data_IF_951584799821
#
_entry.id   IF_951584799821
#
_cell.length_a   1.000
_cell.length_b   1.000
_cell.length_c   1.000
_cell.angle_alpha   90.00
_cell.angle_beta   90.00
_cell.angle_gamma   90.00
#
_symmetry.space_group_name_H-M   'P 1'
#
loop_
_entity.id
_entity.type
_entity.pdbx_description
1 polymer ?
#
# COMPACT_ATOMS: atom_id res chain seq x y z
N UNK A 1 10.19 -7.99 7.72
CA UNK A 1 9.54 -7.46 6.82
C UNK A 1 10.91 -6.48 6.71
N UNK A 2 11.31 -6.02 5.41
CA UNK A 2 12.58 -5.25 5.99
C UNK A 2 12.57 -3.96 6.10
N UNK A 3 11.69 -3.26 6.65
CA UNK A 3 10.98 -2.15 7.78
C UNK A 3 10.02 -2.39 7.94
N UNK A 4 9.98 -1.02 8.90
CA UNK A 4 8.50 -0.09 9.70
C UNK A 4 8.45 1.06 9.34
N UNK A 5 8.62 1.17 8.40
CA UNK A 5 8.38 3.11 7.95
C UNK A 5 6.82 2.67 6.79
N UNK A 6 6.18 3.87 6.81
CA UNK A 6 5.29 3.60 6.17
C UNK A 6 5.28 3.68 4.45
N UNK A 7 4.50 2.30 3.97
CA UNK A 7 5.01 2.22 2.71
C UNK A 7 3.55 0.74 2.21
N UNK A 8 2.97 0.47 1.07
CA UNK A 8 2.24 -0.52 0.81
C UNK A 8 2.13 -1.90 1.36
N UNK A 9 2.99 -2.21 1.76
CA UNK A 9 3.38 -3.96 2.20
C UNK A 9 3.28 -3.21 3.86
N UNK A 10 3.75 -2.41 3.88
CA UNK A 10 3.66 -1.47 5.71
C UNK A 10 2.28 -1.72 6.54
N UNK A 11 1.69 -0.80 5.15
CA UNK A 11 0.55 -0.48 5.75
C UNK A 11 -0.74 -2.17 5.66
N UNK A 12 -0.75 -2.32 4.35
CA UNK A 12 -1.19 -3.91 4.70
C UNK A 12 -1.39 -4.63 6.06
N UNK A 13 0.28 -4.97 6.73
CA UNK A 13 0.55 -5.65 7.82
C UNK A 13 -0.17 -5.08 8.71
N UNK A 14 -0.15 -3.38 9.10
CA UNK A 14 -0.45 -2.77 10.26
C UNK A 14 -2.31 -2.91 9.86
N UNK A 15 -2.60 -2.51 8.68
CA UNK A 15 -4.07 -2.89 8.85
C UNK A 15 -4.89 -4.54 8.96
N UNK A 16 -3.50 -5.73 9.03
CA UNK A 16 -4.24 -7.02 9.35
C UNK A 16 -4.09 -6.59 11.09
N UNK A 17 -3.08 -6.11 11.29
CA UNK A 17 -2.68 -6.22 12.95
C UNK A 17 -3.49 -5.14 14.07
N UNK A 18 -4.08 -3.80 13.41
CA UNK A 18 -5.09 -3.56 14.03
C UNK A 18 -6.14 -3.98 14.07
N UNK A 19 -6.26 -5.38 12.76
CA UNK A 19 -7.83 -5.70 12.98
C UNK A 19 -7.81 -7.34 13.58
N UNK A 20 -6.54 -8.08 13.84
CA UNK A 20 -6.68 -9.21 14.69
C UNK A 20 -6.72 -9.44 15.42
N UNK A 21 -7.49 -10.26 15.94
CA UNK A 21 -8.22 -10.92 17.42
C UNK A 21 -6.97 -11.00 18.56
N UNK A 22 -5.97 -10.13 18.76
CA UNK A 22 -4.80 -10.27 19.59
C UNK A 22 -5.10 -11.41 20.74
N UNK A 23 -6.12 -11.66 21.71
CA UNK A 23 -5.87 -12.70 22.28
C UNK A 23 -5.69 -14.15 21.90
N UNK A 24 -6.58 -14.13 20.67
CA UNK A 24 -5.88 -15.53 19.50
C UNK A 24 -4.31 -15.58 19.23
N UNK A 25 -4.09 -14.44 18.25
CA UNK A 25 -2.91 -14.30 17.68
C UNK A 25 -1.96 -12.74 17.70
N UNK A 26 -0.96 -12.95 18.54
CA UNK A 26 -0.26 -11.81 18.71
C UNK A 26 0.56 -11.95 17.66
N UNK A 27 1.32 -10.30 17.22
CA UNK A 27 2.24 -10.13 16.39
C UNK A 27 3.62 -9.60 17.08
N UNK A 28 4.78 -10.37 16.60
CA UNK A 28 6.04 -9.65 17.00
C UNK A 28 6.48 -9.43 15.30
N UNK A 29 7.41 -8.49 15.10
CA UNK A 29 7.62 -7.49 14.16
C UNK A 29 9.16 -7.84 13.92
N UNK A 30 10.09 -8.39 13.23
CA UNK A 30 11.92 -8.87 12.61
C UNK A 30 11.67 -7.75 11.33
N UNK A 31 12.36 -6.99 11.67
CA UNK A 31 12.88 -5.54 11.17
C UNK A 31 14.33 -5.06 10.99
N UNK A 32 14.69 -4.95 9.68
CA UNK A 32 15.98 -3.55 9.29
C UNK A 32 15.97 -2.50 9.91
N UNK A 33 15.12 -1.70 10.11
CA UNK A 33 14.57 -0.24 10.85
C UNK A 33 13.36 -0.68 11.88
N UNK A 34 14.01 -0.74 13.08
CA UNK A 34 13.22 -1.58 14.33
C UNK A 34 12.55 -0.07 14.90
N UNK A 35 13.26 1.47 14.69
CA UNK A 35 12.60 2.39 14.73
C UNK A 35 11.99 3.62 14.13
N UNK A 36 11.19 2.31 12.82
CA UNK A 36 10.70 2.72 12.02
C UNK A 36 8.92 3.29 12.34
N UNK A 37 8.52 4.46 11.63
CA UNK A 37 7.21 4.87 11.79
C UNK A 37 5.89 4.06 12.31
N UNK A 38 5.99 2.89 12.47
CA UNK A 38 5.00 2.28 13.07
C UNK A 38 5.31 1.42 14.34
N UNK A 39 6.39 1.89 14.43
CA UNK A 39 7.22 1.17 15.80
C UNK A 39 6.78 1.08 17.01
N UNK A 40 6.42 2.41 17.18
CA UNK A 40 5.68 2.59 18.51
C UNK A 40 4.00 2.35 18.38
N UNK A 41 3.40 2.53 17.36
CA UNK A 41 2.22 1.90 17.41
C UNK A 41 2.15 0.04 17.77
N UNK A 42 2.98 -0.34 16.96
CA UNK A 42 3.38 -1.88 16.92
C UNK A 42 3.42 -2.41 18.81
N UNK A 43 4.15 -1.14 19.86
CA UNK A 43 4.37 -1.73 21.07
C UNK A 43 3.41 -1.39 22.02
N UNK A 44 2.15 -0.30 21.39
CA UNK A 44 1.23 0.10 22.39
C UNK A 44 -0.08 -1.18 22.15
N UNK A 45 0.21 -1.63 20.97
CA UNK A 45 -0.78 -2.85 20.83
C UNK A 45 -0.12 -4.04 21.37
N UNK A 46 1.14 -4.29 22.46
CA UNK A 46 1.41 -5.39 23.07
C UNK A 46 2.68 -6.37 22.04
N UNK A 47 2.69 -5.44 20.57
CA UNK A 47 3.75 -6.50 19.63
C UNK A 47 5.31 -6.39 20.14
N UNK A 48 6.05 -6.99 20.32
CA UNK A 48 7.92 -6.74 20.36
C UNK A 48 8.64 -5.97 18.40
N UNK A 49 9.36 -5.53 18.75
CA UNK A 49 9.95 -5.37 17.57
C UNK A 49 11.54 -6.02 17.31
N UNK A 50 11.48 -6.74 16.98
CA UNK A 50 13.19 -7.17 16.62
C UNK A 50 13.79 -6.63 15.91
N UNK A 51 15.15 -6.01 15.86
CA UNK A 51 16.26 -5.38 14.86
C UNK A 51 17.34 -7.05 14.20
N UNK A 52 17.21 -6.61 13.34
CA UNK A 52 18.37 -7.49 12.92
C UNK A 52 19.23 -6.50 11.52
N UNK A 53 20.48 -6.93 11.54
CA UNK A 53 21.66 -6.20 10.55
C UNK A 53 20.86 -6.39 9.23
N UNK A 54 21.12 -5.44 8.52
CA UNK A 54 20.98 -5.56 6.94
C UNK A 54 21.78 -5.79 6.21
N UNK A 55 21.85 -6.90 5.14
CA UNK A 55 22.99 -7.53 4.22
C UNK A 55 24.21 -6.47 3.85
N UNK A 56 23.95 -5.18 3.43
CA UNK A 56 24.34 -4.31 3.39
C UNK A 56 25.49 -3.69 3.83
N UNK A 57 25.18 -3.89 5.67
CA UNK A 57 26.09 -3.93 6.47
C UNK A 57 26.92 -4.75 6.66
N UNK A 58 26.96 -6.27 6.34
CA UNK A 58 28.04 -7.17 6.67
C UNK A 58 27.46 -8.55 6.04
N UNK A 59 27.39 -9.33 5.24
CA UNK A 59 26.60 -10.47 4.99
C UNK A 59 26.97 -11.34 6.29
N UNK A 60 28.01 -11.56 6.65
CA UNK A 60 28.22 -12.90 8.29
C UNK A 60 27.39 -12.09 9.22
N UNK A 61 27.54 -10.48 9.44
CA UNK A 61 26.82 -10.39 10.21
C UNK A 61 25.21 -10.34 10.53
N UNK A 62 24.68 -10.15 9.61
CA UNK A 62 23.01 -10.75 9.15
C UNK A 62 22.68 -11.94 9.32
N UNK A 63 23.67 -12.90 8.53
CA UNK A 63 23.15 -14.18 8.88
C UNK A 63 23.62 -14.55 10.54
N UNK A 64 24.74 -14.44 10.77
CA UNK A 64 24.98 -14.77 12.54
C UNK A 64 23.65 -13.91 13.11
N UNK A 65 22.92 -12.67 12.89
CA UNK A 65 21.75 -11.98 13.79
C UNK A 65 20.50 -12.66 13.49
N UNK A 66 20.19 -13.03 12.59
CA UNK A 66 19.17 -14.25 12.21
C UNK A 66 19.62 -16.01 13.03
N UNK A 67 20.56 -16.49 12.80
CA UNK A 67 20.67 -17.27 13.93
C UNK A 67 20.77 -17.23 15.09
N UNK A 68 21.37 -16.18 15.43
CA UNK A 68 20.77 -15.61 17.10
C UNK A 68 19.59 -15.69 17.47
N UNK A 69 18.67 -14.83 16.61
CA UNK A 69 17.10 -14.25 17.25
C UNK A 69 16.45 -15.59 16.88
N UNK A 70 16.57 -16.22 16.01
CA UNK A 70 15.79 -18.00 15.91
C UNK A 70 16.31 -18.63 16.63
N UNK A 71 17.48 -18.43 17.73
CA UNK A 71 17.96 -19.97 18.11
C UNK A 71 17.58 -19.30 19.79
N UNK A 72 17.35 -18.06 19.47
CA UNK A 72 16.78 -17.44 21.22
C UNK A 72 14.87 -17.86 21.31
N UNK A 73 14.52 -17.06 20.58
CA UNK A 73 13.17 -16.78 20.36
C UNK A 73 12.39 -17.75 19.39
N UNK A 74 12.90 -18.96 18.91
CA UNK A 74 11.83 -19.15 17.97
C UNK A 74 11.45 -20.41 18.12
N UNK A 75 11.28 -20.82 19.84
CA UNK A 75 10.64 -21.62 20.53
C UNK A 75 9.15 -20.70 21.47
N UNK A 76 8.77 -19.16 21.00
CA UNK A 76 7.92 -18.67 21.52
C UNK A 76 7.02 -18.42 20.12
N UNK A 77 6.72 -18.85 19.31
CA UNK A 77 6.81 -18.74 17.62
C UNK A 77 5.98 -19.91 16.93
N UNK A 78 4.89 -19.80 16.64
CA UNK A 78 4.34 -20.88 16.32
C UNK A 78 4.39 -20.99 14.32
N UNK A 79 4.07 -19.58 14.34
CA UNK A 79 4.21 -19.10 12.66
C UNK A 79 5.15 -18.36 12.12
N UNK A 80 5.58 -18.00 11.10
CA UNK A 80 6.41 -16.84 10.75
C UNK A 80 5.58 -16.58 9.21
N UNK A 81 5.31 -14.64 9.18
CA UNK A 81 5.31 -14.59 8.24
C UNK A 81 5.73 -13.99 7.27
N UNK A 82 6.98 -13.59 6.52
CA UNK A 82 7.29 -13.01 5.62
C UNK A 82 7.02 -12.36 4.54
N UNK A 83 6.37 -11.34 4.56
CA UNK A 83 6.40 -9.94 3.87
C UNK A 83 7.56 -10.08 2.94
N UNK A 84 7.86 -10.25 1.30
CA UNK A 84 8.50 -9.82 0.89
C UNK A 84 8.18 -9.52 -0.73
N UNK A 85 8.48 -8.48 -1.27
CA UNK A 85 9.09 -8.83 -2.99
C UNK A 85 10.28 -9.38 -4.19
N UNK A 86 11.03 -9.85 -2.94
CA UNK A 86 12.28 -10.94 -3.43
C UNK A 86 12.14 -12.10 -2.48
N UNK A 87 12.35 -13.02 -3.38
CA UNK A 87 12.93 -14.45 -2.20
C UNK A 87 14.58 -14.24 -1.94
N UNK A 88 15.43 -12.91 -2.09
CA UNK A 88 16.68 -12.97 -1.30
C UNK A 88 16.31 -12.58 -0.07
N UNK A 89 14.90 -12.53 0.79
CA UNK A 89 15.00 -12.74 1.84
C UNK A 89 13.98 -13.82 2.28
N UNK A 90 14.07 -15.10 1.77
CA UNK A 90 14.04 -16.14 2.24
C UNK A 90 14.93 -17.31 3.39
N UNK A 91 15.91 -16.71 3.88
CA UNK A 91 16.60 -17.37 4.78
C UNK A 91 16.05 -17.00 6.09
N UNK A 92 15.06 -16.37 6.80
CA UNK A 92 14.51 -16.48 7.36
C UNK A 92 13.90 -17.56 7.83
N UNK A 93 12.96 -18.17 6.21
CA UNK A 93 12.54 -18.96 6.61
C UNK A 93 13.33 -20.59 6.84
N UNK A 94 14.35 -20.44 6.46
CA UNK A 94 15.55 -21.21 6.50
C UNK A 94 15.78 -21.46 8.14
N UNK A 95 15.94 -20.25 8.36
CA UNK A 95 16.10 -20.30 10.07
C UNK A 95 15.00 -20.45 11.27
N UNK A 96 13.63 -20.48 10.52
CA UNK A 96 12.69 -20.59 10.50
C UNK A 96 12.28 -22.01 10.91
N UNK A 97 12.60 -23.08 10.07
CA UNK A 97 12.81 -24.14 9.66
C UNK A 97 13.47 -25.11 10.45
N UNK A 98 14.83 -24.54 10.27
CA UNK A 98 16.32 -24.91 11.22
C UNK A 98 15.54 -24.96 12.63
N UNK A 99 14.67 -23.89 13.15
CA UNK A 99 14.63 -23.92 14.78
C UNK A 99 13.44 -24.34 15.48
N UNK A 100 12.49 -25.18 14.40
CA UNK A 100 11.46 -25.80 14.52
C UNK A 100 10.08 -24.62 14.44
N UNK A 101 9.84 -23.65 13.97
CA UNK A 101 8.73 -22.96 13.50
C UNK A 101 7.89 -24.03 12.44
N UNK A 102 6.87 -24.31 12.78
CA UNK A 102 5.74 -24.79 11.65
C UNK A 102 5.00 -24.57 10.87
N UNK A 103 4.82 -23.34 10.79
CA UNK A 103 3.98 -22.65 10.23
C UNK A 103 4.63 -21.56 9.32
N UNK A 104 5.39 -21.58 8.20
CA UNK A 104 5.75 -20.89 7.14
C UNK A 104 5.91 -20.02 6.42
N UNK A 105 4.98 -18.71 6.47
CA UNK A 105 4.22 -18.45 5.31
C UNK A 105 5.33 -17.21 4.32
N UNK A 106 4.99 -17.41 3.15
CA UNK A 106 5.59 -16.27 2.27
C UNK A 106 4.97 -15.49 1.43
N UNK A 107 4.79 -13.88 1.34
CA UNK A 107 3.76 -13.44 0.80
C UNK A 107 4.05 -12.31 0.22
N UNK A 108 3.76 -12.10 -1.39
CA UNK A 108 4.48 -11.64 -2.23
C UNK A 108 3.55 -10.08 -2.46
N UNK A 109 4.50 -9.29 -2.11
CA UNK A 109 3.91 -7.79 -2.52
C UNK A 109 4.10 -7.30 -3.85
N UNK A 110 4.72 -7.55 -4.63
CA UNK A 110 5.51 -6.88 -5.64
C UNK A 110 5.85 -8.00 -6.97
N UNK A 111 5.88 -7.44 -8.19
CA UNK A 111 6.19 -8.03 -9.28
C UNK A 111 7.54 -8.08 -10.03
N UNK A 112 8.38 -7.40 -8.77
CA UNK A 112 9.45 -6.65 -9.51
C UNK A 112 10.43 -6.36 -8.13
N UNK A 113 11.44 -7.09 -8.25
CA UNK A 113 13.20 -6.37 -7.28
C UNK A 113 13.23 -4.82 -7.38
N UNK A 114 13.56 -4.18 -6.38
CA UNK A 114 13.72 -3.29 -6.17
C UNK A 114 15.56 -3.03 -5.58
N UNK A 115 16.63 -2.97 -5.61
CA UNK A 115 17.71 -2.74 -5.46
C UNK A 115 18.93 -3.40 -6.23
N UNK A 116 20.12 -4.06 -5.18
CA UNK A 116 21.05 -4.60 -5.78
C UNK A 116 21.10 -5.60 -7.14
N UNK A 117 21.91 -5.34 -7.84
CA UNK A 117 22.22 -6.89 -8.47
C UNK A 117 21.58 -8.30 -7.78
N UNK A 118 22.90 -8.10 -6.44
CA UNK A 118 23.18 -9.21 -5.54
C UNK A 118 21.96 -9.87 -5.59
N UNK A 119 20.53 -8.68 -4.45
CA UNK A 119 19.27 -9.13 -4.08
C UNK A 119 18.36 -9.86 -5.77
N UNK A 120 18.49 -9.59 -6.71
CA UNK A 120 18.50 -10.04 -8.12
C UNK A 120 19.01 -11.68 -8.07
N UNK A 121 20.50 -11.60 -8.12
CA UNK A 121 21.01 -13.50 -8.42
C UNK A 121 20.35 -14.47 -6.98
N UNK A 122 20.54 -13.39 -5.57
CA UNK A 122 19.46 -14.19 -4.66
C UNK A 122 17.98 -14.61 -5.39
N UNK A 123 17.59 -13.79 -5.88
CA UNK A 123 16.18 -14.49 -5.64
C UNK A 123 16.27 -15.41 -6.71
N UNK A 124 16.75 -15.29 -7.50
CA UNK A 124 16.70 -16.74 -8.77
C UNK A 124 17.45 -18.13 -8.46
N UNK A 125 18.78 -17.55 -7.63
CA UNK A 125 19.12 -18.86 -6.64
C UNK A 125 18.37 -19.48 -5.27
N UNK A 126 17.34 -18.71 -4.79
CA UNK A 126 16.53 -19.58 -4.05
C UNK A 126 15.18 -19.79 -4.44
N UNK A 127 14.76 -19.17 -5.49
CA UNK A 127 13.37 -19.51 -6.05
C UNK A 127 13.23 -21.27 -6.51
N UNK A 128 13.94 -21.99 -6.59
CA UNK A 128 14.26 -23.07 -6.73
C UNK A 128 13.88 -24.06 -5.58
N UNK A 129 14.06 -23.48 -4.26
CA UNK A 129 14.09 -24.25 -2.91
C UNK A 129 13.28 -23.54 -2.03
N UNK A 130 12.31 -22.40 -2.62
CA UNK A 130 10.93 -21.77 -1.78
C UNK A 130 10.06 -23.13 -1.10
N UNK A 131 9.71 -23.99 -2.25
CA UNK A 131 8.77 -25.19 -2.21
C UNK A 131 9.56 -26.20 -0.28
N UNK A 132 10.65 -26.03 -0.36
CA UNK A 132 10.75 -26.52 0.90
C UNK A 132 11.04 -25.77 2.41
N UNK A 133 11.27 -24.51 2.25
CA UNK A 133 11.20 -23.41 3.01
C UNK A 133 9.58 -22.91 3.79
N UNK A 134 9.17 -22.68 3.04
CA UNK A 134 7.56 -22.25 3.35
C UNK A 134 6.63 -23.65 3.29
N UNK A 135 5.24 -23.12 3.77
CA UNK A 135 4.30 -24.20 4.10
C UNK A 135 3.22 -23.39 3.26
N UNK A 136 2.93 -22.10 3.11
CA UNK A 136 1.89 -21.14 3.12
C UNK A 136 2.42 -20.53 1.77
N UNK A 137 1.90 -20.11 0.59
CA UNK A 137 2.19 -19.13 -0.22
C UNK A 137 1.04 -18.21 -0.71
N UNK A 138 1.52 -16.71 -0.14
CA UNK A 138 0.44 -16.15 -0.65
C UNK A 138 1.13 -14.74 -1.48
N UNK A 139 0.10 -13.77 -2.05
CA UNK A 139 0.40 -12.91 -2.89
C UNK A 139 -1.05 -12.19 -3.34
N UNK A 140 -0.77 -10.93 -3.24
CA UNK A 140 -1.71 -9.87 -3.42
C UNK A 140 -1.98 -9.22 -4.60
N UNK A 141 -1.39 -10.14 -5.62
CA UNK A 141 -1.77 -9.88 -7.45
C UNK A 141 -1.03 -10.85 -8.24
N UNK A 142 -2.08 -11.59 -9.14
CA UNK A 142 -1.47 -12.93 -10.18
C UNK A 142 0.11 -12.37 -10.73
N UNK A 143 0.13 -11.05 -10.94
CA UNK A 143 2.35 -11.01 -11.14
C UNK A 143 2.82 -11.08 -10.12
N UNK A 144 2.28 -10.83 -8.63
CA UNK A 144 3.06 -11.23 -7.46
C UNK A 144 3.28 -12.55 -7.87
N UNK A 145 2.42 -13.44 -7.31
CA UNK A 145 2.29 -14.75 -7.40
C UNK A 145 3.25 -15.39 -8.57
N UNK A 146 3.06 -15.18 -10.18
CA UNK A 146 3.72 -15.22 -10.91
C UNK A 146 5.58 -15.08 -10.86
N UNK A 147 5.63 -13.94 -10.22
CA UNK A 147 7.34 -13.42 -9.35
C UNK A 147 7.63 -14.65 -9.47
N UNK A 148 7.08 -14.67 -7.83
CA UNK A 148 7.78 -15.38 -6.57
C UNK A 148 7.58 -16.98 -7.34
N UNK A 149 6.54 -17.69 -7.50
CA UNK A 149 6.00 -18.78 -7.85
C UNK A 149 5.74 -19.74 -8.94
N UNK A 150 5.80 -18.85 -10.11
CA UNK A 150 6.46 -19.28 -11.50
C UNK A 150 7.81 -20.28 -11.56
N UNK A 151 7.31 -21.57 -12.33
CA UNK A 151 8.27 -22.50 -12.32
C UNK A 151 9.14 -23.22 -11.11
N UNK A 152 8.29 -23.05 -9.77
CA UNK A 152 8.81 -23.77 -8.37
C UNK A 152 7.83 -24.94 -8.54
N UNK A 153 6.76 -25.09 -9.13
CA UNK A 153 6.15 -26.28 -9.05
C UNK A 153 5.00 -26.12 -7.79
N UNK A 154 5.46 -25.02 -7.37
CA UNK A 154 4.08 -24.80 -6.00
C UNK A 154 3.38 -23.73 -6.72
N UNK A 155 3.04 -22.98 -7.86
CA UNK A 155 2.21 -21.57 -7.88
C UNK A 155 0.77 -21.84 -7.84
N UNK A 156 0.87 -23.80 -8.28
CA UNK A 156 -0.69 -23.73 -8.24
C UNK A 156 -1.31 -24.12 -6.83
N UNK A 157 -0.36 -24.32 -5.74
CA UNK A 157 -0.61 -23.78 -3.93
C UNK A 157 -1.13 -22.33 -3.94
N UNK A 158 -0.13 -21.63 -4.35
CA UNK A 158 -0.81 -19.98 -3.86
C UNK A 158 -1.65 -19.35 -4.24
N UNK A 159 -2.03 -18.72 -3.07
CA UNK A 159 -3.49 -18.16 -2.72
C UNK A 159 -3.04 -16.64 -3.06
N UNK A 160 -4.30 -16.10 -3.71
CA UNK A 160 -4.10 -14.71 -4.16
C UNK A 160 -4.91 -14.06 -2.56
N UNK A 161 -4.33 -13.17 -2.24
CA UNK A 161 -5.42 -12.10 -0.81
C UNK A 161 -4.98 -11.38 -1.22
N UNK A 162 -6.04 -10.00 -1.44
CA UNK A 162 -6.31 -8.34 -1.02
C UNK A 162 -5.55 -7.56 -0.08
N UNK A 163 -5.16 -6.93 -0.21
CA UNK A 163 -4.37 -6.10 0.21
C UNK A 163 -5.80 -5.33 0.94
N UNK A 164 -6.45 -6.10 1.51
CA UNK A 164 -7.83 -5.58 2.81
C UNK A 164 -7.78 -4.35 3.04
N UNK A 165 -8.52 -3.51 3.70
CA UNK A 165 -8.92 -1.93 4.10
C UNK A 165 -9.86 -2.30 5.26
N UNK A 166 -10.31 -1.40 6.21
CA UNK A 166 -11.05 -1.05 7.30
C UNK A 166 -12.24 -0.57 6.09
N UNK A 167 -13.26 -1.05 5.74
CA UNK A 167 -14.43 -0.69 4.49
C UNK A 167 -14.93 0.45 5.31
N UNK A 168 -15.12 -0.06 6.49
CA UNK A 168 -15.90 0.90 7.56
C UNK A 168 -15.83 2.29 8.07
N UNK A 169 -14.16 1.95 8.13
CA UNK A 169 -13.31 3.40 8.30
C UNK A 169 -13.58 4.56 7.08
N UNK A 170 -12.93 3.52 5.81
CA UNK A 170 -13.10 4.45 4.38
C UNK A 170 -14.98 4.61 4.66
N UNK A 171 -16.11 4.10 4.76
CA UNK A 171 -17.03 4.59 4.48
C UNK A 171 -17.62 5.97 4.42
N UNK A 172 -18.17 6.53 3.12
CA UNK A 172 -18.52 7.66 3.03
C UNK A 172 -19.47 8.17 4.02
N UNK A 173 -19.06 9.17 4.40
CA UNK A 173 -19.79 9.90 5.63
C UNK A 173 -20.40 11.29 5.45
N UNK A 174 -21.31 12.12 5.18
CA UNK A 174 -21.53 13.84 4.53
C UNK A 174 -21.16 14.58 5.88
N UNK A 175 -21.28 14.06 7.05
CA UNK A 175 -21.33 14.71 8.36
C UNK A 175 -19.40 14.84 8.17
N UNK A 176 -18.49 13.84 8.38
CA UNK A 176 -17.40 13.46 8.06
C UNK A 176 -16.41 14.71 6.85
N UNK A 177 -17.09 14.33 5.78
CA UNK A 177 -17.01 15.46 4.76
C UNK A 177 -17.27 16.77 5.09
N UNK A 178 -18.40 17.50 5.17
CA UNK A 178 -18.47 18.92 5.92
C UNK A 178 -17.57 19.37 7.21
N UNK A 179 -17.51 18.33 8.11
CA UNK A 179 -16.17 19.14 9.28
C UNK A 179 -15.18 18.89 8.42
N UNK A 180 -14.30 18.26 7.51
CA UNK A 180 -12.83 17.76 7.06
C UNK A 180 -12.92 18.96 6.36
N UNK A 181 -13.96 19.49 5.31
CA UNK A 181 -13.90 20.43 4.59
C UNK A 181 -13.62 21.89 5.46
N UNK A 182 -14.42 22.19 6.06
CA UNK A 182 -14.42 23.04 7.02
C UNK A 182 -12.87 23.40 8.10
N UNK A 183 -12.35 21.73 8.75
CA UNK A 183 -11.01 21.77 9.26
C UNK A 183 -10.16 22.51 8.05
N UNK A 184 -10.36 22.53 6.60
CA UNK A 184 -9.25 22.46 5.62
C UNK A 184 -9.47 23.84 5.09
N UNK A 185 -10.64 24.55 5.33
CA UNK A 185 -11.20 25.71 5.12
C UNK A 185 -11.52 26.00 3.24
N UNK A 186 -12.52 24.66 3.12
CA UNK A 186 -12.76 24.47 1.77
C UNK A 186 -14.23 24.45 2.14
N UNK A 187 -14.70 25.67 0.41
CA UNK A 187 -15.93 26.00 0.58
C UNK A 187 -16.84 24.78 -0.13
N UNK A 188 -18.19 24.83 0.25
CA UNK A 188 -18.99 23.30 -0.11
C UNK A 188 -18.68 23.20 -2.00
N UNK A 189 -19.18 24.07 -2.08
CA UNK A 189 -19.02 24.16 -4.04
C UNK A 189 -17.44 24.12 -4.45
N UNK A 190 -16.66 24.17 -3.68
CA UNK A 190 -14.77 24.52 -3.80
C UNK A 190 -15.08 23.12 -4.81
N UNK A 191 -14.43 22.65 -6.30
CA UNK A 191 -14.40 20.99 -6.53
C UNK A 191 -12.71 20.85 -6.06
N UNK A 192 -12.63 19.86 -5.32
CA UNK A 192 -11.15 19.24 -4.93
C UNK A 192 -11.24 17.84 -5.16
N UNK A 193 -9.23 18.31 -6.08
CA UNK A 193 -9.21 17.34 -6.91
C UNK A 193 -7.79 16.00 -5.60
N UNK A 194 -7.98 15.06 -5.55
CA UNK A 194 -7.03 14.04 -4.67
C UNK A 194 -6.03 13.58 -4.73
N UNK A 195 -5.06 13.28 -4.45
CA UNK A 195 -4.18 12.50 -4.63
C UNK A 195 -3.50 12.19 -3.12
N UNK A 196 -3.17 10.74 -3.02
CA UNK A 196 -2.19 9.90 -1.58
C UNK A 196 -1.48 9.37 -2.29
N UNK A 197 0.01 9.43 -2.05
CA UNK A 197 1.06 8.73 -2.33
C UNK A 197 2.35 9.17 -2.05
N UNK A 198 3.71 8.71 -2.06
CA UNK A 198 4.98 9.48 -1.94
C UNK A 198 4.67 9.94 -3.32
N UNK A 199 5.82 10.90 -2.75
CA UNK A 199 6.83 11.85 -3.75
C UNK A 199 7.54 11.59 -4.58
N UNK A 200 7.44 10.39 -5.29
CA UNK A 200 8.53 10.02 -5.98
C UNK A 200 8.22 9.31 -7.61
N UNK A 201 9.03 9.54 -8.07
CA UNK A 201 8.85 9.39 -9.80
C UNK A 201 7.81 8.85 -10.32
N UNK A 202 7.72 7.49 -9.63
CA UNK A 202 6.44 6.58 -10.08
C UNK A 202 4.95 7.24 -9.96
N UNK A 203 4.38 8.36 -9.10
CA UNK A 203 3.50 8.58 -9.24
C UNK A 203 3.27 10.20 -9.60
N UNK A 204 4.31 10.50 -10.60
CA UNK A 204 3.68 11.23 -11.72
C UNK A 204 3.18 12.87 -11.07
N UNK A 205 3.87 12.98 -10.05
CA UNK A 205 3.04 14.27 -9.11
C UNK A 205 3.25 15.77 -10.50
N UNK A 206 4.32 15.67 -11.27
CA UNK A 206 4.46 16.48 -12.05
C UNK A 206 3.71 17.11 -12.98
N UNK A 207 2.84 15.78 -13.75
CA UNK A 207 2.10 15.59 -14.50
C UNK A 207 0.55 15.86 -14.07
N UNK A 208 0.96 15.52 -12.64
CA UNK A 208 -0.59 15.98 -11.69
C UNK A 208 -0.87 17.60 -11.87
N UNK A 209 0.08 18.19 -10.98
CA UNK A 209 -0.16 19.55 -11.11
C UNK A 209 -0.58 20.17 -12.10
N UNK A 210 0.43 19.80 -13.24
CA UNK A 210 0.12 20.19 -14.58
C UNK A 210 -1.55 19.81 -15.17
N UNK A 211 -2.35 19.06 -14.62
CA UNK A 211 -3.51 18.83 -14.95
C UNK A 211 -4.38 19.19 -14.19
N UNK A 212 -4.12 19.67 -12.70
CA UNK A 212 -4.54 20.53 -11.62
C UNK A 212 -4.32 21.86 -12.21
N UNK A 213 -3.81 22.60 -12.69
CA UNK A 213 -3.56 23.97 -13.33
C UNK A 213 -4.04 24.28 -14.53
N UNK A 214 -4.56 23.66 -15.70
CA UNK A 214 -5.38 23.44 -16.89
C UNK A 214 -6.73 23.20 -16.08
N UNK A 215 -7.31 22.70 -15.73
CA UNK A 215 -8.55 22.17 -14.87
C UNK A 215 -8.72 23.52 -13.87
N UNK A 216 -7.72 24.35 -13.00
CA UNK A 216 -7.95 25.37 -12.16
C UNK A 216 -8.19 26.44 -12.92
N UNK A 217 -7.65 27.27 -14.24
CA UNK A 217 -8.04 28.20 -14.78
C UNK A 217 -9.14 28.06 -15.52
N UNK A 218 -9.76 27.07 -15.83
CA UNK A 218 -11.51 26.98 -16.14
C UNK A 218 -12.14 26.83 -15.42
N UNK A 219 -11.78 26.44 -13.96
CA UNK A 219 -12.58 26.07 -12.73
C UNK A 219 -11.56 26.86 -11.09
N UNK A 220 -11.91 28.06 -11.44
CA UNK A 220 -11.33 28.82 -10.00
C UNK A 220 -11.68 28.29 -9.07
N UNK A 221 -12.93 28.15 -8.24
CA UNK A 221 -13.42 27.63 -7.45
C UNK A 221 -12.56 25.39 -7.20
N UNK A 222 -11.68 25.93 -7.33
CA UNK A 222 -10.89 24.20 -7.37
C UNK A 222 -9.56 23.96 -6.17
N UNK A 223 -9.34 23.25 -5.86
CA UNK A 223 -8.10 22.54 -4.87
C UNK A 223 -7.85 21.36 -5.22
N UNK A 224 -6.48 21.61 -5.29
CA UNK A 224 -5.81 20.10 -5.44
C UNK A 224 -5.23 19.73 -3.58
N UNK A 225 -5.22 18.70 -3.60
CA UNK A 225 -4.69 18.04 -2.05
C UNK A 225 -4.07 17.58 -2.58
N UNK A 226 -2.80 17.07 -1.99
CA UNK A 226 -1.60 16.56 -2.17
C UNK A 226 -1.26 15.59 -0.83
N UNK A 227 -1.36 14.46 -0.59
CA UNK A 227 -0.67 13.86 0.75
C UNK A 227 -0.08 12.60 0.84
N UNK A 228 0.97 12.81 1.10
CA UNK A 228 2.29 12.41 1.44
C UNK A 228 3.87 12.72 1.53
N UNK A 229 4.97 12.70 1.45
CA UNK A 229 6.12 13.11 1.50
C UNK A 229 6.90 12.07 0.52
N UNK A 230 8.29 12.74 0.04
CA UNK A 230 8.87 12.07 -0.63
C UNK A 230 10.45 12.71 -1.21
N UNK A 231 11.27 12.48 -2.28
CA UNK A 231 12.29 13.10 -2.42
C UNK A 231 12.16 14.41 -3.65
N UNK A 232 10.91 14.22 -4.13
CA UNK A 232 10.47 15.12 -5.35
C UNK A 232 9.61 16.08 -4.74
N UNK A 233 9.25 16.27 -3.67
CA UNK A 233 8.32 17.42 -2.87
C UNK A 233 8.85 18.88 -3.25
N UNK A 234 10.09 19.05 -3.14
CA UNK A 234 10.39 20.58 -3.45
C UNK A 234 10.53 21.19 -4.88
N UNK A 235 10.57 20.03 -5.42
CA UNK A 235 10.28 20.28 -6.96
C UNK A 235 8.72 20.54 -7.03
N UNK A 236 8.04 19.34 -7.19
CA UNK A 236 6.64 19.83 -7.03
C UNK A 236 6.22 21.47 -6.73
N UNK A 237 6.64 21.81 -5.12
CA UNK A 237 6.43 23.03 -4.45
C UNK A 237 6.91 24.05 -5.72
N UNK A 238 7.98 24.14 -6.27
CA UNK A 238 8.41 25.00 -6.63
C UNK A 238 7.91 25.18 -8.07
N UNK A 239 7.31 24.17 -9.13
CA UNK A 239 6.37 23.69 -9.82
C UNK A 239 5.12 24.52 -9.74
N UNK A 240 4.52 24.47 -8.51
CA UNK A 240 3.56 25.48 -8.20
C UNK A 240 3.90 26.25 -7.95
N UNK A 241 4.49 26.74 -7.07
CA UNK A 241 4.87 28.47 -7.25
C UNK A 241 5.26 29.56 -8.81
N UNK A 242 5.78 28.21 -9.98
CA UNK A 242 6.19 28.96 -10.75
C UNK A 242 4.65 29.06 -11.88
N UNK A 243 3.97 28.28 -11.54
CA UNK A 243 2.26 28.52 -11.96
C UNK A 243 1.80 29.08 -11.29
N UNK A 244 1.97 29.92 -10.22
CA UNK A 244 1.57 30.78 -9.42
C UNK A 244 -0.09 30.03 -9.19
N UNK A 245 0.17 28.81 -8.32
CA UNK A 245 -1.16 28.26 -7.69
C UNK A 245 -1.12 27.63 -6.39
N UNK A 246 -0.16 28.73 -5.61
CA UNK A 246 0.14 27.70 -3.91
C UNK A 246 -1.03 27.69 -3.22
N UNK A 247 -2.02 28.88 -3.26
CA UNK A 247 -3.04 28.73 -2.99
C UNK A 247 -4.21 28.10 -2.81
N UNK A 248 -4.17 27.09 -3.86
CA UNK A 248 -4.85 26.21 -4.48
C UNK A 248 -4.50 24.86 -4.35
N UNK A 249 -3.17 24.63 -4.06
CA UNK A 249 -2.28 23.66 -3.59
C UNK A 249 -2.11 23.25 -2.08
N UNK A 250 -2.71 22.29 -1.77
CA UNK A 250 -2.66 22.13 -0.13
C UNK A 250 -1.77 20.40 -0.13
N UNK A 251 -0.20 20.67 0.41
CA UNK A 251 0.56 19.75 0.55
C UNK A 251 0.37 19.53 2.06
N UNK A 252 -0.06 18.22 2.26
CA UNK A 252 -1.05 17.91 3.53
C UNK A 252 0.39 16.82 4.23
N UNK A 253 1.47 16.87 4.04
CA UNK A 253 2.55 15.85 4.64
C UNK A 253 1.93 14.33 4.84
N UNK A 254 2.46 14.06 5.50
CA UNK A 254 2.35 12.34 6.23
C UNK A 254 1.15 12.57 6.99
N UNK A 255 0.24 11.70 6.77
CA UNK A 255 -0.88 12.23 7.47
C UNK A 255 -1.25 10.60 7.99
N UNK A 256 -2.11 10.68 9.02
CA UNK A 256 -2.64 9.03 9.88
C UNK A 256 -4.57 9.29 9.69
N UNK A 257 -4.89 10.16 9.48
CA UNK A 257 -6.11 10.43 8.96
C UNK A 257 -6.64 10.23 7.71
N UNK A 258 -5.82 9.74 6.84
CA UNK A 258 -6.57 9.58 5.30
C UNK A 258 -8.52 8.94 5.26
N UNK A 259 -8.82 8.09 5.83
CA UNK A 259 -10.09 8.03 5.98
C UNK A 259 -10.67 9.60 5.99
N UNK A 260 -10.36 10.65 6.70
CA UNK A 260 -11.06 11.23 6.84
C UNK A 260 -10.92 12.56 5.53
N UNK A 261 -9.45 12.52 5.39
CA UNK A 261 -9.09 13.47 4.03
C UNK A 261 -9.83 13.64 2.64
N UNK A 262 -9.95 12.18 2.65
CA UNK A 262 -10.59 11.46 1.65
C UNK A 262 -12.35 11.72 1.09
N UNK A 263 -13.01 12.24 2.46
CA UNK A 263 -13.98 12.17 2.79
C UNK A 263 -14.11 13.78 1.87
N UNK A 264 -13.05 14.72 1.70
CA UNK A 264 -12.84 16.12 1.31
C UNK A 264 -13.05 16.60 -0.01
N UNK A 265 -12.56 14.95 -0.82
CA UNK A 265 -12.20 14.99 -2.23
C UNK A 265 -13.68 14.68 -3.09
N UNK A 266 -13.76 15.22 -4.63
CA UNK A 266 -14.53 14.95 -4.98
C UNK A 266 -14.33 14.25 -6.17
N UNK A 267 -13.07 13.99 -6.76
CA UNK A 267 -12.30 12.91 -7.72
C UNK A 267 -11.04 12.80 -6.76
N UNK A 268 -10.25 11.10 -7.36
CA UNK A 268 -9.17 10.90 -6.47
C UNK A 268 -8.35 10.58 -8.04
N UNK A 269 -7.39 11.23 -8.55
CA UNK A 269 -6.40 11.07 -9.49
C UNK A 269 -5.42 10.34 -9.31
N UNK A 270 -4.91 9.74 -9.86
CA UNK A 270 -3.26 8.77 -9.73
C UNK A 270 -3.12 8.34 -11.68
N UNK A 271 -2.09 9.46 -12.43
CA UNK A 271 -1.54 9.69 -13.17
C UNK A 271 -0.21 8.79 -13.06
N UNK A 272 -0.08 7.80 -12.57
CA UNK A 272 1.27 7.10 -12.11
C UNK A 272 1.96 6.66 -13.13
N UNK A 273 3.27 6.45 -13.08
CA UNK A 273 3.90 5.35 -14.51
C UNK A 273 4.02 3.84 -14.08
N UNK A 274 3.40 3.55 -13.15
CA UNK A 274 3.49 2.30 -12.87
C UNK A 274 3.18 1.86 -11.41
N UNK A 275 2.34 1.18 -11.35
CA UNK A 275 1.59 0.39 -10.16
C UNK A 275 1.50 -0.92 -10.31
N UNK A 276 1.10 -1.69 -8.72
CA UNK A 276 1.06 -3.38 -8.45
C UNK A 276 -0.61 -2.62 -8.48
N UNK A 277 -1.10 -3.24 -7.17
CA UNK A 277 -2.31 -2.70 -7.25
C UNK A 277 -2.67 -1.85 -5.95
N UNK A 278 -2.61 -0.48 -6.11
CA UNK A 278 -2.31 0.90 -5.04
C UNK A 278 -3.61 0.62 -4.24
N UNK A 279 -2.86 0.63 -2.85
CA UNK A 279 -3.91 0.60 -1.39
C UNK A 279 -4.77 2.17 -1.58
N UNK A 280 -3.92 2.74 -2.18
CA UNK A 280 -4.90 4.32 -1.90
C UNK A 280 -5.71 4.57 -2.93
N UNK A 281 -5.57 3.67 -3.99
CA UNK A 281 -7.13 3.72 -4.81
C UNK A 281 -8.44 2.56 -4.33
N UNK A 282 -8.26 1.48 -3.44
CA UNK A 282 -9.25 0.62 -2.88
C UNK A 282 -9.68 1.76 -2.12
N UNK A 283 -9.13 2.62 -0.88
CA UNK A 283 -9.29 3.42 -0.03
C UNK A 283 -10.34 4.52 -0.90
N UNK A 284 -10.08 5.35 -1.44
CA UNK A 284 -10.61 6.36 -2.57
C UNK A 284 -11.86 5.15 -3.15
N UNK A 285 -11.68 4.77 -3.72
CA UNK A 285 -13.28 3.56 -4.14
C UNK A 285 -14.14 3.55 -3.23
N UNK A 286 -13.75 2.93 -2.00
CA UNK A 286 -14.33 2.61 -0.96
C UNK A 286 -15.14 4.03 -0.20
N UNK A 287 -14.19 5.09 -0.13
CA UNK A 287 -15.20 6.40 0.06
C UNK A 287 -15.81 6.80 -0.70
N UNK A 288 -16.21 6.21 -2.10
CA UNK A 288 -17.43 7.07 -2.80
C UNK A 288 -16.74 7.78 -3.79
N UNK A 289 -15.23 7.50 -3.93
CA UNK A 289 -15.05 8.98 -4.90
C UNK A 289 -14.39 8.19 -6.42
N UNK A 290 -15.14 8.96 -7.65
CA UNK A 290 -14.80 8.09 -8.62
C UNK A 290 -13.03 8.50 -8.80
N UNK A 291 -12.81 7.70 -9.87
CA UNK A 291 -11.35 7.31 -9.92
C UNK A 291 -10.99 7.78 -11.42
N UNK A 292 -10.01 8.69 -11.72
CA UNK A 292 -9.27 9.00 -13.12
C UNK A 292 -7.62 8.11 -12.81
N UNK A 293 -7.39 7.61 -13.67
CA UNK A 293 -6.05 6.90 -13.24
C UNK A 293 -5.90 6.44 -14.37
N UNK A 294 -3.98 6.47 -14.89
CA UNK A 294 -3.43 5.84 -15.71
C UNK A 294 -4.00 4.21 -16.22
N UNK A 295 -4.13 4.30 -17.44
CA UNK A 295 -4.46 2.70 -18.23
C UNK A 295 -3.72 1.71 -18.00
N UNK A 296 -2.58 1.54 -17.79
CA UNK A 296 -1.52 0.72 -17.45
C UNK A 296 -1.84 0.16 -15.79
N UNK A 297 -2.58 0.64 -15.12
CA UNK A 297 -3.37 0.02 -13.50
C UNK A 297 -3.89 -1.31 -14.50
N UNK A 298 -3.88 -2.51 -13.29
CA UNK A 298 -4.52 -3.29 -13.84
C UNK A 298 -6.19 -3.24 -13.73
N UNK A 299 -7.09 -4.05 -14.34
CA UNK A 299 -8.59 -4.21 -14.02
C UNK A 299 -8.86 -4.19 -12.73
N UNK A 300 -8.17 -5.19 -12.32
CA UNK A 300 -8.71 -5.95 -11.38
C UNK A 300 -8.66 -4.23 -9.72
N UNK A 301 -8.30 -3.34 -9.91
CA UNK A 301 -8.31 -2.24 -8.66
C UNK A 301 -9.30 -1.65 -9.14
N UNK A 302 -10.34 -1.97 -10.31
CA UNK A 302 -11.52 -1.71 -10.41
C UNK A 302 -12.94 -1.97 -9.34
N UNK A 303 -13.07 -1.33 -8.62
CA UNK A 303 -14.02 -2.23 -6.86
C UNK A 303 -15.28 -1.46 -7.87
N UNK A 304 -15.71 -0.27 -8.74
CA UNK A 304 -16.64 0.37 -8.79
C UNK A 304 -16.92 0.86 -10.35
N UNK A 305 -18.00 1.43 -11.13
CA UNK A 305 -18.35 1.56 -11.76
C UNK A 305 -17.86 3.18 -12.45
N UNK A 306 -17.40 3.70 -11.68
CA UNK A 306 -17.25 5.13 -12.10
C UNK A 306 -15.39 5.10 -11.57
N UNK A 307 -14.81 4.22 -12.10
CA UNK A 307 -13.21 4.10 -12.12
C UNK A 307 -13.27 4.07 -13.89
N UNK A 308 -12.37 5.22 -14.33
CA UNK A 308 -12.00 5.46 -15.66
C UNK A 308 -10.90 5.65 -15.62
N UNK A 309 -10.50 5.38 -16.75
CA UNK A 309 -8.64 5.21 -17.32
C UNK A 309 -8.47 6.22 -18.37
N UNK A 310 -7.29 6.88 -18.15
CA UNK A 310 -7.10 7.31 -19.81
C UNK A 310 -5.62 7.34 -19.63
N UNK A 311 -4.50 7.13 -20.86
CA UNK A 311 -3.07 7.02 -21.12
C UNK A 311 -2.23 8.76 -21.25
N UNK A 312 -1.60 8.03 -20.39
CA UNK A 312 0.07 9.03 -19.78
C UNK A 312 0.52 10.03 -21.29
N UNK A 313 0.38 9.63 -22.57
CA UNK A 313 0.13 9.87 -23.79
C UNK A 313 -0.88 11.08 -24.14
N UNK A 314 -1.87 11.18 -23.61
CA UNK A 314 -2.69 12.66 -23.93
C UNK A 314 -2.74 13.22 -22.82
N UNK A 315 -2.77 14.78 -23.59
CA UNK A 315 -2.54 15.98 -22.74
C UNK A 315 -3.08 16.12 -21.69
N UNK A 316 -2.66 17.13 -20.18
CA UNK A 316 -2.79 17.35 -19.48
C UNK A 316 -4.66 17.90 -19.32
N UNK A 317 -4.57 18.70 -20.65
CA UNK A 317 -6.17 19.47 -21.35
C UNK A 317 -7.20 18.15 -21.56
N UNK A 318 -6.47 17.15 -22.09
CA UNK A 318 -7.59 15.79 -22.18
C UNK A 318 -8.07 15.24 -20.40
N UNK A 319 -6.76 15.26 -19.54
CA UNK A 319 -7.24 14.57 -18.40
C UNK A 319 -8.16 16.14 -17.88
N UNK A 320 -7.66 17.08 -17.80
CA UNK A 320 -8.77 17.98 -16.54
C UNK A 320 -10.11 18.27 -17.79
N UNK A 321 -10.10 17.89 -19.04
CA UNK A 321 -11.43 17.72 -19.65
C UNK A 321 -12.16 16.79 -18.41
N UNK A 322 -11.77 15.60 -19.17
CA UNK A 322 -12.13 14.23 -18.33
C UNK A 322 -12.82 14.34 -17.03
N UNK A 323 -11.68 14.78 -16.14
CA UNK A 323 -12.24 15.62 -14.74
C UNK A 323 -13.44 16.54 -14.39
N UNK A 324 -13.58 17.12 -15.54
CA UNK A 324 -15.10 18.21 -15.76
C UNK A 324 -16.01 17.43 -15.74
N UNK A 325 -15.55 16.16 -17.11
CA UNK A 325 -17.01 15.54 -17.15
C UNK A 325 -17.27 14.66 -16.33
N UNK A 326 -16.69 13.73 -15.45
CA UNK A 326 -16.81 13.10 -14.19
C UNK A 326 -17.34 13.72 -12.88
N UNK A 327 -16.66 14.74 -12.71
CA UNK A 327 -17.07 15.26 -11.65
C UNK A 327 -18.64 15.84 -11.58
N UNK A 328 -18.99 16.42 -12.61
CA UNK A 328 -20.22 17.38 -13.07
C UNK A 328 -21.49 16.23 -13.66
N UNK A 329 -21.13 15.19 -13.92
CA UNK A 329 -22.25 13.43 -13.90
C UNK A 329 -22.11 12.55 -12.58
N UNK A 330 -21.02 12.80 -11.42
CA UNK A 330 -21.04 11.88 -10.46
C UNK A 330 -21.45 12.61 -9.64
N UNK A 331 -22.54 11.83 -8.48
CA UNK A 331 -23.37 11.82 -7.26
C UNK A 331 -22.42 10.57 -6.44
N UNK A 332 -21.72 11.48 -5.54
CA UNK A 332 -20.89 10.62 -4.02
C UNK A 332 -22.14 9.68 -3.56
N UNK A 333 -21.28 8.66 -3.39
CA UNK A 333 -22.85 7.27 -2.43
C UNK A 333 -21.57 6.51 -1.81
N UNK A 334 -22.29 6.03 -1.08
CA UNK A 334 -21.58 5.09 -0.23
C UNK A 334 -21.35 3.37 -1.10
N UNK A 335 -19.79 2.93 -1.12
CA UNK A 335 -19.73 2.18 -2.04
C UNK A 335 -18.84 0.68 -0.81
N UNK A 336 -18.76 0.99 -0.08
CA UNK A 336 -17.68 0.30 1.18
C UNK A 336 -18.58 -1.44 1.14
N UNK A 337 -19.40 -1.90 0.61
CA UNK A 337 -20.47 -2.97 -0.27
C UNK A 337 -19.65 -3.76 -1.05
N UNK A 338 -19.90 -2.67 -1.84
CA UNK A 338 -19.07 -3.35 -3.50
C UNK A 338 -17.35 -3.44 -3.07
N UNK A 339 -16.52 -2.75 -2.10
CA UNK A 339 -15.35 -3.32 -1.96
C UNK A 339 -15.17 -4.69 -0.72
N UNK A 340 -16.38 -4.76 0.08
CA UNK A 340 -16.56 -6.27 0.64
C UNK A 340 -16.63 -7.31 -0.32
N UNK A 341 -17.81 -7.06 -1.15
CA UNK A 341 -18.03 -8.09 -2.37
C UNK A 341 -16.59 -8.12 -3.11
N UNK A 342 -15.74 -7.43 -3.35
CA UNK A 342 -14.48 -7.56 -3.88
C UNK A 342 -13.46 -8.11 -3.43
N UNK A 343 -13.68 -8.58 -1.90
CA UNK A 343 -12.92 -9.22 -1.23
C UNK A 343 -11.67 -8.31 -0.74
N UNK A 344 -12.32 -7.01 -0.65
CA UNK A 344 -11.34 -5.88 -0.01
C UNK A 344 -11.03 -5.57 1.40
N UNK A 345 -11.79 -6.45 2.11
CA UNK A 345 -12.21 -5.95 3.51
C UNK A 345 -11.25 -7.12 4.40
N UNK A 346 -10.69 -5.90 5.11
CA UNK A 346 -9.60 -6.18 5.78
C UNK A 346 -9.66 -7.74 6.83
N UNK A 347 -11.07 -7.46 7.20
CA UNK A 347 -11.93 -8.48 8.05
C UNK A 347 -11.96 -9.54 7.60
N UNK A 348 -12.19 -9.79 6.28
CA UNK A 348 -12.05 -11.18 5.11
C UNK A 348 -10.55 -11.93 5.26
N UNK A 349 -9.67 -10.97 5.21
CA UNK A 349 -8.07 -11.12 4.88
C UNK A 349 -7.86 -11.87 6.61
N UNK A 350 -8.52 -11.02 7.47
CA UNK A 350 -7.58 -11.27 8.72
C UNK A 350 -8.46 -12.72 9.22
N UNK A 351 -9.59 -13.23 9.18
CA UNK A 351 -9.87 -14.58 9.42
C UNK A 351 -9.45 -15.28 8.85
N UNK A 352 -8.78 -15.72 7.44
CA UNK A 352 -8.17 -16.60 6.62
C UNK A 352 -7.06 -16.76 7.13
N UNK A 353 -6.09 -15.42 7.47
CA UNK A 353 -4.36 -15.62 8.05
C UNK A 353 -4.82 -16.05 10.05
N UNK A 354 -5.54 -15.92 10.14
CA UNK A 354 -5.84 -16.49 11.40
C UNK A 354 -6.41 -17.88 11.54
N UNK A 355 -6.77 -18.71 10.65
CA UNK A 355 -6.99 -20.01 10.25
C UNK A 355 -5.75 -20.53 9.77
N UNK A 356 -4.51 -19.83 9.45
CA UNK A 356 -3.21 -20.33 8.69
C UNK A 356 -2.32 -20.17 10.18
N UNK A 357 -2.58 -19.21 10.74
CA UNK A 357 -1.45 -19.37 11.62
C UNK A 357 -2.03 -19.88 12.71
N UNK A 358 -3.05 -20.56 13.20
CA UNK A 358 -3.60 -21.42 14.23
C UNK A 358 -3.24 -23.06 13.56
N UNK A 359 -2.78 -23.12 12.39
CA UNK A 359 -2.82 -24.43 11.69
C UNK A 359 -2.06 -25.49 12.77
N UNK A 360 -2.40 -26.66 13.02
CA UNK A 360 -1.28 -27.57 13.81
C UNK A 360 -0.62 -28.25 13.09
#
# INVERSE_FOLDING_TARGET
MAGLNRGGLETFVMNVYRNIDRTKVQFDFLSHTPNGDYAQEVQSMGGRVYGIKPRNVGFFAYYKSLDKFFKEHAHEYQAIHLHTSSLSMASCLFYAKKYGIKVRIIHAHSSSISGSKLNYILHFLTKPFVRFLATDYLGCSDKGLDWLYKNTGIRHKAIMINNGIDTNLFRFSPTKRERVRNTLKIGENTIVIGHVGRFFWVKNHKFLVNIFNVYHLKNKDSKLLLIGTGELEEEIRKQVKELRINDDVLFLGLRSDIPDLLQAMDIFIMPSFFEGLPVSLVEAQTSGLPILATDIISKDAQIIDYFYTLSLSHSAEDWANKIHKIVNSYQRKDTSEATKRKGFDVKTTVSFLINIYLKK
#
